data_IF_636644868835
#
_entry.id   IF_636644868835
#
_cell.length_a   1.000
_cell.length_b   1.000
_cell.length_c   1.000
_cell.angle_alpha   90.00
_cell.angle_beta   90.00
_cell.angle_gamma   90.00
#
_symmetry.space_group_name_H-M   'P 1'
#
loop_
_entity.id
_entity.type
_entity.pdbx_description
1 polymer ?
#
# COMPACT_ATOMS: atom_id res chain seq x y z
N UNK A 1 -7.66 5.34 7.22
CA UNK A 1 -7.09 6.41 7.05
C UNK A 1 -5.56 5.72 7.58
N UNK A 2 -4.49 6.54 6.34
CA UNK A 2 -3.54 6.43 5.86
C UNK A 2 -2.77 7.63 6.27
N UNK A 3 -1.62 7.90 7.17
CA UNK A 3 -1.16 9.75 7.00
C UNK A 3 -0.20 9.87 6.12
N UNK A 4 -0.34 11.21 5.70
CA UNK A 4 0.68 11.39 4.98
C UNK A 4 2.24 11.45 5.01
N UNK A 5 2.64 11.59 3.54
CA UNK A 5 4.03 12.05 3.53
C UNK A 5 4.88 10.31 4.25
N UNK A 6 5.95 10.45 5.29
CA UNK A 6 7.10 9.38 5.05
C UNK A 6 6.23 8.04 5.75
N UNK A 7 5.86 8.84 6.91
CA UNK A 7 4.88 7.48 8.06
C UNK A 7 4.15 6.33 6.90
N UNK A 8 3.41 7.19 6.28
CA UNK A 8 1.91 6.53 5.33
C UNK A 8 2.55 5.98 4.18
N UNK A 9 4.13 6.23 3.31
CA UNK A 9 4.93 5.71 2.70
C UNK A 9 5.60 4.43 3.03
N UNK A 10 5.99 4.44 4.20
CA UNK A 10 6.82 3.35 5.08
C UNK A 10 5.81 1.99 5.20
N UNK A 11 4.60 2.76 5.73
CA UNK A 11 3.21 1.93 5.67
C UNK A 11 2.70 1.43 4.98
N UNK A 12 2.75 2.04 3.82
CA UNK A 12 2.18 1.61 2.26
C UNK A 12 2.84 0.38 1.57
N UNK A 13 4.21 0.98 1.67
CA UNK A 13 5.33 -0.31 1.23
C UNK A 13 5.17 -1.17 1.20
N UNK A 14 5.46 -1.72 3.06
CA UNK A 14 5.55 -2.49 3.58
C UNK A 14 4.21 -3.88 3.37
N UNK A 15 3.29 -2.99 3.37
CA UNK A 15 1.83 -3.57 3.27
C UNK A 15 1.35 -3.87 1.77
N UNK A 16 1.82 -3.52 0.79
CA UNK A 16 1.41 -4.01 -0.67
C UNK A 16 2.78 -4.83 -1.47
N UNK A 17 3.91 -4.95 -0.39
CA UNK A 17 4.77 -5.94 -1.04
C UNK A 17 4.82 -6.84 0.38
N UNK A 18 4.21 -7.03 1.13
CA UNK A 18 4.18 -8.28 1.64
C UNK A 18 2.33 -8.91 2.13
N UNK A 19 1.52 -7.96 1.72
CA UNK A 19 0.20 -8.73 2.18
C UNK A 19 -0.54 -8.52 3.46
N UNK A 20 -1.10 -9.03 3.41
CA UNK A 20 -2.21 -9.40 4.35
C UNK A 20 -2.51 -10.49 4.67
N UNK A 21 -2.45 -11.63 5.56
CA UNK A 21 -3.08 -13.09 5.97
C UNK A 21 -3.61 -13.07 7.21
N UNK A 22 -5.03 -12.86 7.44
CA UNK A 22 -5.09 -13.26 9.03
C UNK A 22 -5.93 -14.48 9.00
N UNK A 23 -5.91 -15.30 9.83
CA UNK A 23 -6.44 -16.71 10.07
C UNK A 23 -6.58 -17.41 9.05
N UNK A 24 -5.68 -17.14 8.29
CA UNK A 24 -5.55 -18.08 6.55
C UNK A 24 -6.59 -17.52 5.67
N UNK A 25 -7.25 -16.26 5.95
CA UNK A 25 -7.68 -15.29 4.91
C UNK A 25 -7.00 -14.70 4.38
N UNK A 26 -6.89 -14.29 3.66
CA UNK A 26 -5.98 -13.15 2.52
C UNK A 26 -6.96 -11.61 2.20
N UNK A 27 -6.57 -10.93 3.05
CA UNK A 27 -7.14 -9.57 3.55
C UNK A 27 -6.54 -8.62 1.93
N UNK A 28 -5.21 -9.07 2.28
CA UNK A 28 -4.69 -8.43 0.66
C UNK A 28 -3.18 -9.22 0.43
N UNK A 29 -3.95 -9.96 -1.30
CA UNK A 29 -2.22 -10.47 -1.93
C UNK A 29 -1.10 -9.15 -1.71
N UNK A 30 -0.07 -10.11 -2.21
CA UNK A 30 1.19 -9.07 -2.39
C UNK A 30 1.49 -8.87 -3.78
N UNK A 31 1.78 -7.47 -3.94
CA UNK A 31 1.53 -6.41 -5.03
C UNK A 31 3.17 -6.40 -5.22
N UNK A 32 3.90 -6.25 -5.05
CA UNK A 32 5.52 -6.14 -5.14
C UNK A 32 5.85 -6.97 -6.52
N UNK A 33 5.80 -7.90 -6.91
CA UNK A 33 6.16 -8.16 -7.74
C UNK A 33 5.17 -8.69 -9.40
N UNK A 34 3.99 -7.89 -9.05
CA UNK A 34 2.94 -7.91 -9.98
C UNK A 34 2.77 -6.60 -10.50
N UNK A 35 2.57 -5.65 -9.75
CA UNK A 35 2.21 -4.53 -10.43
C UNK A 35 4.01 -3.62 -10.86
N UNK A 36 5.08 -3.79 -9.98
CA UNK A 36 6.17 -3.08 -10.18
C UNK A 36 6.35 -2.04 -9.41
N UNK A 37 7.57 -1.25 -9.02
CA UNK A 37 7.41 0.29 -8.21
C UNK A 37 7.11 0.93 -8.54
N UNK A 38 7.05 1.26 -9.48
CA UNK A 38 6.31 2.77 -10.34
C UNK A 38 4.95 2.60 -10.77
N UNK A 39 4.19 1.62 -10.71
CA UNK A 39 2.90 1.55 -10.42
C UNK A 39 2.06 1.92 -9.01
N UNK A 40 2.77 0.83 -7.77
CA UNK A 40 2.91 1.16 -6.44
C UNK A 40 3.07 2.46 -5.88
N UNK A 41 4.56 3.29 -6.61
CA UNK A 41 4.01 5.07 -6.31
C UNK A 41 3.24 5.71 -6.87
N UNK A 42 2.73 5.29 -8.19
CA UNK A 42 1.15 5.74 -8.91
C UNK A 42 -0.14 5.92 -8.24
N UNK A 43 -0.45 5.05 -7.57
CA UNK A 43 -1.20 4.32 -6.92
C UNK A 43 -0.99 5.45 -5.27
N UNK A 44 -0.13 5.48 -4.49
CA UNK A 44 0.23 5.40 -3.53
C UNK A 44 0.36 7.37 -3.62
N UNK A 45 0.69 8.31 -4.90
CA UNK A 45 0.48 9.13 -4.95
C UNK A 45 -1.05 9.71 -5.45
N UNK A 46 -1.57 8.78 -5.82
CA UNK A 46 -3.13 8.96 -5.91
C UNK A 46 -3.99 8.66 -4.85
N UNK A 47 -3.30 7.88 -3.80
CA UNK A 47 -4.30 7.69 -2.44
C UNK A 47 -3.88 8.83 -1.76
N UNK A 48 -2.78 9.83 -1.76
CA UNK A 48 -2.71 11.00 -1.39
C UNK A 48 -3.11 12.16 -1.45
N UNK A 49 -4.12 12.14 -2.56
CA UNK A 49 -5.01 13.15 -3.45
C UNK A 49 -6.19 13.22 -3.24
N UNK A 50 -6.76 11.86 -2.41
CA UNK A 50 -8.05 11.61 -1.95
C UNK A 50 -7.80 10.93 -0.18
N UNK A 51 -7.16 11.85 0.24
CA UNK A 51 -6.88 11.07 1.84
C UNK A 51 -8.31 12.67 2.52
N UNK A 52 -8.62 11.62 3.16
CA UNK A 52 -9.75 12.56 3.79
C UNK A 52 -9.16 12.45 5.62
N UNK A 53 -9.39 13.38 6.09
CA UNK A 53 -8.69 13.82 7.69
C UNK A 53 -9.46 13.04 8.74
#
# INVERSE_FOLDING_TARGET
>A
YLEKGDAGDEWFKERVTNGSIRNGVTYMPKFGDALGQEALWAIRSWLETVHEE
#
